data_IF_978956849875
#
_entry.id   IF_978956849875
#
_cell.length_a   1.000
_cell.length_b   1.000
_cell.length_c   1.000
_cell.angle_alpha   90.00
_cell.angle_beta   90.00
_cell.angle_gamma   90.00
#
_symmetry.space_group_name_H-M   'P 1'
#
loop_
_entity.id
_entity.type
_entity.pdbx_description
1 polymer ?
#
# COMPACT_ATOMS: atom_id res chain seq x y z
N UNK A 1 1.13 -3.31 3.27
CA UNK A 1 0.79 -3.26 2.02
C UNK A 1 1.25 -4.60 1.05
N UNK A 2 2.09 -5.49 1.95
CA UNK A 2 2.83 -6.28 1.89
C UNK A 2 2.28 -7.95 2.12
N UNK A 3 1.57 -7.54 3.06
CA UNK A 3 0.44 -8.72 3.66
C UNK A 3 0.62 -9.89 2.41
N UNK A 4 0.97 -11.39 2.89
CA UNK A 4 0.74 -12.73 2.06
C UNK A 4 2.12 -12.28 0.71
N UNK A 5 2.84 -11.69 0.65
CA UNK A 5 3.64 -11.72 -0.03
C UNK A 5 5.24 -11.69 0.05
N UNK A 6 5.47 -12.76 -0.86
CA UNK A 6 7.17 -12.41 -0.50
C UNK A 6 7.81 -12.04 -1.93
N UNK A 7 8.28 -11.07 -1.57
CA UNK A 7 9.60 -9.79 -2.11
C UNK A 7 11.01 -10.35 -2.70
N UNK A 8 10.79 -9.94 -4.02
CA UNK A 8 12.12 -10.11 -4.77
C UNK A 8 12.94 -8.82 -5.48
N UNK A 9 13.89 -8.60 -4.25
CA UNK A 9 14.74 -7.26 -4.56
C UNK A 9 15.63 -7.18 -6.00
N UNK A 10 15.58 -6.79 -6.65
CA UNK A 10 16.12 -6.70 -7.65
C UNK A 10 17.44 -5.69 -7.87
N UNK A 11 17.67 -5.03 -6.68
CA UNK A 11 19.34 -4.81 -6.42
C UNK A 11 19.67 -5.56 -6.23
N UNK A 12 21.12 -5.19 -6.60
CA UNK A 12 22.10 -6.64 -6.31
C UNK A 12 22.91 -6.65 -5.03
N UNK A 13 22.67 -5.65 -3.90
CA UNK A 13 23.25 -5.63 -2.54
C UNK A 13 22.21 -5.13 -1.89
N UNK A 14 21.68 -5.90 -0.83
CA UNK A 14 20.61 -5.42 -0.01
C UNK A 14 21.27 -5.63 1.17
N UNK A 15 20.78 -4.40 2.30
CA UNK A 15 20.69 -4.28 4.28
C UNK A 15 22.23 -3.63 3.94
N UNK A 16 22.69 -3.42 3.42
CA UNK A 16 23.90 -2.04 3.22
C UNK A 16 23.29 -0.85 3.93
N UNK A 17 22.26 -0.21 3.86
CA UNK A 17 22.13 0.59 4.58
C UNK A 17 22.10 0.35 6.06
N UNK A 18 21.58 -0.33 5.86
CA UNK A 18 21.32 -1.23 7.86
C UNK A 18 19.45 -0.62 8.34
N UNK A 19 19.36 -0.82 9.14
CA UNK A 19 18.24 -0.58 9.64
C UNK A 19 18.00 0.40 10.52
N UNK A 20 16.96 1.49 10.89
CA UNK A 20 16.71 2.47 11.64
C UNK A 20 15.55 2.64 12.05
N UNK A 21 14.95 3.13 13.13
CA UNK A 21 14.00 3.29 13.86
C UNK A 21 12.92 4.83 12.90
N UNK A 22 13.48 5.31 12.60
CA UNK A 22 12.99 6.78 11.86
C UNK A 22 12.21 6.63 10.76
N UNK A 23 13.20 5.54 10.02
CA UNK A 23 12.54 4.85 8.74
C UNK A 23 11.50 3.62 8.53
N UNK A 24 11.20 3.41 9.09
CA UNK A 24 9.78 2.16 9.82
C UNK A 24 9.07 2.76 9.23
N UNK A 25 8.20 1.86 7.99
CA UNK A 25 6.54 2.32 7.64
C UNK A 25 5.59 1.63 8.11
N UNK A 26 6.00 0.44 9.72
CA UNK A 26 5.05 -0.05 9.96
C UNK A 26 6.14 -0.54 11.45
N UNK A 27 4.85 -1.06 12.48
CA UNK A 27 5.17 -2.06 13.80
C UNK A 27 6.11 -3.25 13.34
N UNK A 28 5.32 -3.68 12.34
CA UNK A 28 6.69 -5.25 11.78
C UNK A 28 6.37 -5.01 10.66
N UNK A 29 7.21 -6.42 10.16
CA UNK A 29 7.49 -6.75 8.41
C UNK A 29 5.79 -7.62 8.42
N UNK A 30 5.65 -6.89 7.68
CA UNK A 30 4.02 -7.71 6.88
C UNK A 30 4.25 -8.78 5.39
N UNK A 31 5.18 -8.80 4.84
CA UNK A 31 5.96 -9.50 4.03
C UNK A 31 5.83 -10.72 4.42
N UNK A 32 5.79 -11.88 3.45
CA UNK A 32 5.91 -13.35 4.22
C UNK A 32 7.23 -13.72 4.12
N UNK A 33 7.96 -12.99 3.28
CA UNK A 33 9.25 -13.27 3.17
C UNK A 33 10.17 -12.45 1.77
N UNK A 34 11.47 -12.78 2.23
CA UNK A 34 12.54 -11.52 1.34
C UNK A 34 13.20 -12.45 0.37
N UNK A 35 13.74 -12.47 -1.10
CA UNK A 35 14.35 -12.87 -1.52
C UNK A 35 15.38 -11.84 -2.09
N UNK A 36 16.57 -12.32 -2.35
CA UNK A 36 17.71 -10.94 -2.39
C UNK A 36 18.94 -12.07 -3.27
N UNK A 37 19.71 -10.75 -3.88
CA UNK A 37 20.59 -11.95 -4.83
C UNK A 37 21.68 -12.13 -3.59
N UNK A 38 22.35 -10.52 -2.80
CA UNK A 38 23.67 -10.44 -2.21
C UNK A 38 23.33 -9.80 -0.89
N UNK A 39 23.57 -10.44 0.44
CA UNK A 39 23.12 -9.74 1.69
C UNK A 39 24.31 -9.08 1.92
N UNK A 40 24.84 -7.99 2.38
CA UNK A 40 25.53 -7.06 2.63
C UNK A 40 26.06 -7.88 3.77
N UNK A 41 27.46 -7.71 3.92
CA UNK A 41 28.20 -8.42 5.34
C UNK A 41 28.14 -7.22 6.15
N UNK A 42 28.04 -6.21 5.98
CA UNK A 42 28.30 -4.49 7.22
C UNK A 42 27.48 -3.91 6.36
N UNK A 43 27.11 -2.78 7.49
CA UNK A 43 26.29 -1.59 7.04
C UNK A 43 27.36 -0.44 7.04
N UNK A 44 26.71 0.85 5.69
CA UNK A 44 27.50 1.63 4.89
C UNK A 44 27.14 2.90 6.04
N UNK A 45 25.75 3.54 6.83
CA UNK A 45 25.31 4.15 7.10
C UNK A 45 25.47 5.01 8.27
N UNK A 46 25.50 5.94 8.20
CA UNK A 46 25.55 6.81 9.68
C UNK A 46 24.07 6.61 10.40
N UNK A 47 23.37 6.91 9.93
CA UNK A 47 21.51 6.42 10.86
C UNK A 47 21.64 4.94 11.18
N UNK A 48 22.45 3.78 10.79
CA UNK A 48 22.56 2.19 10.88
C UNK A 48 22.30 2.01 12.40
N UNK A 49 21.22 1.57 12.70
CA UNK A 49 21.25 1.23 14.47
C UNK A 49 21.61 -0.10 14.47
N UNK A 50 20.83 -1.29 13.61
CA UNK A 50 20.70 -2.51 13.02
C UNK A 50 20.99 -3.09 11.90
N UNK A 51 22.00 -4.14 11.35
CA UNK A 51 21.70 -4.96 10.46
C UNK A 51 20.53 -5.80 10.27
N UNK A 52 19.78 -6.34 8.48
CA UNK A 52 19.16 -6.35 8.23
C UNK A 52 18.51 -7.69 8.45
N UNK A 53 19.80 -8.51 8.77
CA UNK A 53 19.64 -10.11 9.49
C UNK A 53 19.02 -10.17 10.82
N UNK A 54 19.83 -9.24 11.33
CA UNK A 54 19.13 -9.68 13.19
C UNK A 54 17.42 -9.09 13.08
N UNK A 55 17.41 -7.73 12.23
CA UNK A 55 15.94 -7.28 12.18
C UNK A 55 14.95 -8.49 11.44
N UNK A 56 15.32 -8.84 10.55
CA UNK A 56 14.25 -10.27 10.23
C UNK A 56 13.96 -11.38 11.10
N UNK A 57 14.86 -11.40 12.01
CA UNK A 57 14.93 -12.74 13.03
C UNK A 57 14.34 -12.29 14.18
N UNK A 58 14.32 -10.40 14.45
CA UNK A 58 13.52 -10.39 15.56
C UNK A 58 11.57 -10.47 15.09
N UNK A 59 11.87 -9.93 13.82
CA UNK A 59 10.66 -9.58 13.24
C UNK A 59 9.93 -11.53 12.46
N UNK A 60 10.80 -12.58 12.80
CA UNK A 60 10.51 -13.42 12.64
C UNK A 60 9.88 -13.94 10.60
N UNK A 61 10.70 -13.43 10.12
CA UNK A 61 10.86 -13.17 8.64
C UNK A 61 11.37 -13.79 7.85
N UNK A 62 11.38 -14.66 6.90
CA UNK A 62 12.16 -15.51 6.44
C UNK A 62 12.55 -14.83 5.30
N UNK A 63 13.93 -14.95 5.33
CA UNK A 63 15.21 -14.73 3.97
C UNK A 63 15.66 -15.51 2.87
N UNK A 64 15.68 -14.99 1.86
CA UNK A 64 16.39 -16.16 1.02
C UNK A 64 17.60 -15.35 0.29
N UNK A 65 19.06 -15.55 0.23
CA UNK A 65 20.28 -15.06 -0.24
C UNK A 65 20.67 -15.81 -1.08
N UNK A 66 21.49 -15.10 -2.10
CA UNK A 66 22.71 -15.77 -3.24
C UNK A 66 21.83 -16.56 -3.77
N UNK A 67 20.30 -15.90 -4.53
CA UNK A 67 19.75 -16.59 -5.36
C UNK A 67 19.21 -15.40 -6.48
N UNK A 68 19.27 -15.97 -7.87
CA UNK A 68 19.35 -15.47 -8.85
C UNK A 68 18.38 -14.80 -8.86
N UNK A 69 18.18 -13.43 -8.69
CA UNK A 69 16.88 -12.83 -8.73
C UNK A 69 16.70 -12.08 -9.85
N UNK A 70 17.38 -12.06 -10.98
CA UNK A 70 17.54 -11.96 -12.36
C UNK A 70 16.53 -13.04 -13.03
N UNK A 71 16.55 -14.12 -13.12
CA UNK A 71 15.87 -15.38 -13.14
C UNK A 71 14.35 -15.32 -12.88
N UNK A 72 14.23 -15.00 -11.62
CA UNK A 72 13.28 -14.68 -10.53
C UNK A 72 12.17 -14.13 -11.69
N UNK A 73 12.90 -12.17 -11.60
CA UNK A 73 12.05 -11.37 -12.26
C UNK A 73 11.44 -11.42 -13.57
N UNK A 74 12.43 -12.98 -14.50
CA UNK A 74 12.17 -12.51 -15.93
C UNK A 74 10.90 -13.82 -16.22
N UNK A 75 11.11 -14.68 -14.76
CA UNK A 75 9.59 -15.72 -14.96
C UNK A 75 8.32 -14.47 -14.55
N UNK A 76 8.12 -13.58 -13.43
CA UNK A 76 7.58 -13.16 -13.61
C UNK A 76 7.11 -11.77 -14.17
N UNK A 77 7.64 -11.59 -15.21
CA UNK A 77 7.35 -10.59 -16.18
C UNK A 77 6.94 -11.39 -17.68
N UNK A 78 7.10 -13.14 -17.45
CA UNK A 78 6.02 -14.03 -18.69
C UNK A 78 5.11 -14.28 -18.15
N UNK A 79 4.80 -14.97 -17.02
CA UNK A 79 3.52 -15.68 -16.25
C UNK A 79 2.92 -14.39 -15.83
N UNK A 80 3.58 -13.14 -15.18
CA UNK A 80 2.92 -12.34 -13.66
C UNK A 80 3.22 -13.10 -12.32
N UNK A 81 2.04 -12.42 -11.56
CA UNK A 81 2.46 -13.02 -10.41
C UNK A 81 1.97 -14.25 -9.92
N UNK A 82 2.80 -14.96 -9.45
CA UNK A 82 2.93 -16.35 -8.86
C UNK A 82 3.20 -16.71 -7.49
N UNK A 83 1.70 -17.71 -7.35
CA UNK A 83 2.17 -18.22 -6.05
C UNK A 83 3.47 -18.89 -5.80
N UNK A 84 4.06 -18.73 -4.29
CA UNK A 84 5.03 -18.94 -4.32
C UNK A 84 5.33 -19.03 -2.13
N UNK A 85 6.31 -20.41 -1.90
CA UNK A 85 6.40 -21.09 -0.72
C UNK A 85 8.13 -20.49 -0.46
N UNK A 86 8.38 -20.55 0.61
CA UNK A 86 9.73 -20.31 1.28
C UNK A 86 9.36 -21.09 2.83
N UNK A 87 10.36 -21.72 2.49
CA UNK A 87 10.44 -22.91 3.37
C UNK A 87 12.06 -23.77 3.57
N UNK A 88 12.42 -24.02 4.63
CA UNK A 88 13.25 -25.11 5.00
C UNK A 88 12.93 -26.38 4.68
N UNK A 89 13.83 -26.98 3.97
CA UNK A 89 13.73 -28.59 3.90
C UNK A 89 13.45 -29.01 5.05
N UNK A 90 13.86 -28.94 6.39
CA UNK A 90 13.80 -29.43 7.10
C UNK A 90 12.36 -29.71 8.10
N UNK A 91 11.83 -28.19 7.63
CA UNK A 91 9.75 -28.49 7.74
C UNK A 91 9.28 -28.51 7.04
N UNK A 92 9.48 -28.20 5.86
CA UNK A 92 8.45 -28.43 4.46
C UNK A 92 9.53 -29.33 3.32
N UNK A 93 9.27 -30.52 3.05
CA UNK A 93 9.66 -31.53 1.89
C UNK A 93 9.47 -31.02 1.20
N UNK A 94 9.97 -31.09 -0.20
CA UNK A 94 9.90 -29.84 -1.37
C UNK A 94 8.52 -31.02 -2.18
N UNK A 95 8.42 -32.00 -1.94
CA UNK A 95 7.59 -33.15 -2.50
C UNK A 95 5.86 -32.81 -1.58
N UNK A 96 5.62 -31.90 -0.81
CA UNK A 96 5.10 -31.56 0.21
C UNK A 96 4.89 -29.95 -0.41
N UNK A 97 5.64 -29.54 -0.62
CA UNK A 97 5.12 -27.85 -1.29
C UNK A 97 4.39 -27.46 -2.10
N UNK A 98 4.10 -28.38 -3.45
CA UNK A 98 3.05 -28.13 -4.32
C UNK A 98 1.94 -28.21 -3.83
N UNK A 99 1.45 -29.25 -2.64
CA UNK A 99 0.41 -28.80 -1.83
C UNK A 99 -0.03 -28.12 -0.70
N UNK A 100 0.90 -27.41 -0.15
CA UNK A 100 0.84 -25.89 0.05
C UNK A 100 0.95 -25.28 -0.51
N UNK A 101 1.28 -24.87 -1.78
CA UNK A 101 0.69 -23.78 -2.52
C UNK A 101 -0.40 -23.84 -3.42
N UNK A 102 -1.10 -24.90 -3.68
CA UNK A 102 -2.43 -25.36 -3.57
C UNK A 102 -3.43 -25.20 -2.97
N UNK A 103 -3.36 -24.89 -1.64
CA UNK A 103 -4.19 -24.06 -0.85
C UNK A 103 -4.29 -22.68 -0.63
N UNK A 104 -3.39 -22.33 -1.31
CA UNK A 104 -3.35 -20.84 -1.57
C UNK A 104 -3.95 -20.45 -2.39
N UNK A 105 -5.21 -19.87 -2.75
CA UNK A 105 -6.28 -19.52 -3.37
C UNK A 105 -5.77 -18.37 -4.12
N UNK A 106 -4.50 -17.66 -4.35
CA UNK A 106 -4.16 -16.54 -4.48
C UNK A 106 -4.72 -15.01 -3.81
N UNK A 107 -4.05 -13.63 -4.09
CA UNK A 107 -4.94 -12.58 -4.27
C UNK A 107 -6.24 -11.86 -4.28
N UNK A 108 -6.91 -12.42 -5.20
CA UNK A 108 -8.62 -11.90 -5.82
C UNK A 108 -9.23 -12.69 -4.49
N UNK A 109 -10.78 -11.89 -4.03
CA UNK A 109 -11.43 -12.26 -3.56
C UNK A 109 -10.51 -12.48 -1.89
N UNK A 110 -9.88 -12.13 -1.62
CA UNK A 110 -9.24 -12.15 0.02
C UNK A 110 -9.15 -9.93 0.18
N UNK A 111 -9.70 -10.51 1.57
CA UNK A 111 -10.10 -8.99 2.11
C UNK A 111 -8.57 -9.00 3.48
N UNK A 112 -7.51 -8.57 2.61
CA UNK A 112 -5.98 -8.58 3.80
C UNK A 112 -6.25 -7.25 4.87
N UNK A 113 -7.14 -6.36 3.97
CA UNK A 113 -7.43 -4.93 4.76
C UNK A 113 -7.55 -5.04 6.11
N UNK A 114 -8.65 -5.68 6.99
CA UNK A 114 -8.88 -6.27 7.64
C UNK A 114 -7.92 -7.44 8.94
N UNK A 115 -7.15 -8.18 8.25
CA UNK A 115 -6.17 -8.45 8.68
C UNK A 115 -4.85 -7.49 9.52
N UNK A 116 -4.67 -6.53 8.61
CA UNK A 116 -3.69 -5.41 8.63
C UNK A 116 -4.06 -4.15 9.84
N UNK A 117 -5.37 -3.96 9.82
CA UNK A 117 -5.87 -2.28 9.94
C UNK A 117 -5.40 -2.63 11.80
N UNK A 118 -5.61 -1.66 12.42
CA UNK A 118 -5.52 -0.98 13.97
C UNK A 118 -6.90 -1.62 14.59
N UNK A 119 -6.65 -2.21 15.71
CA UNK A 119 -7.73 -2.41 16.46
C UNK A 119 -8.35 -1.33 17.63
N UNK A 120 -7.47 -0.24 17.84
CA UNK A 120 -7.69 0.49 18.57
C UNK A 120 -7.62 2.40 18.06
N UNK A 121 -8.61 3.33 17.93
CA UNK A 121 -7.90 4.19 17.09
C UNK A 121 -7.15 5.30 18.21
N UNK A 122 -6.14 5.70 17.45
CA UNK A 122 -4.99 6.69 17.80
C UNK A 122 -4.43 7.62 17.17
N UNK A 123 -4.16 9.13 17.95
CA UNK A 123 -3.57 9.87 17.34
C UNK A 123 -2.02 9.79 16.54
N UNK A 124 -2.04 10.51 15.41
CA UNK A 124 -0.84 10.39 15.18
C UNK A 124 -0.03 11.46 15.24
N UNK A 125 1.49 11.28 15.74
CA UNK A 125 1.98 12.78 16.02
C UNK A 125 3.14 12.81 15.29
N UNK A 126 3.50 11.97 14.97
CA UNK A 126 5.03 12.37 14.45
C UNK A 126 5.16 12.90 13.23
N UNK A 127 6.23 14.04 12.54
CA UNK A 127 6.14 14.64 11.35
C UNK A 127 7.13 13.68 10.32
N UNK A 128 7.55 14.41 9.55
CA UNK A 128 9.00 13.60 8.80
C UNK A 128 10.31 13.82 9.54
N UNK A 129 11.22 13.44 9.73
CA UNK A 129 12.42 13.56 10.16
C UNK A 129 13.73 14.16 9.17
N UNK A 130 14.09 15.53 9.77
CA UNK A 130 14.85 15.22 11.11
C UNK A 130 14.08 16.41 11.51
N UNK A 131 12.93 17.51 10.63
CA UNK A 131 12.14 18.57 11.36
C UNK A 131 10.50 18.05 10.91
N UNK A 132 9.39 18.29 12.45
CA UNK A 132 8.39 18.79 12.26
C UNK A 132 7.66 19.98 12.03
N UNK A 133 6.75 20.02 10.93
CA UNK A 133 6.14 21.42 10.39
C UNK A 133 5.05 20.88 10.73
N UNK A 134 4.51 21.55 11.79
CA UNK A 134 2.88 21.45 12.40
C UNK A 134 2.25 23.10 11.40
N UNK A 135 1.37 22.77 11.11
CA UNK A 135 0.21 24.10 10.73
C UNK A 135 -0.36 24.88 11.52
N UNK A 136 -0.04 25.66 11.50
CA UNK A 136 -0.44 27.44 12.32
C UNK A 136 -2.34 26.81 12.71
N UNK A 137 -2.83 26.38 12.04
CA UNK A 137 -4.59 25.98 12.05
C UNK A 137 -4.54 24.25 11.57
N UNK A 138 -4.30 23.97 12.39
CA UNK A 138 -4.78 22.14 12.26
C UNK A 138 -6.25 22.09 11.63
N UNK A 139 -5.94 21.66 10.67
CA UNK A 139 -7.33 20.62 10.22
C UNK A 139 -7.50 18.95 10.54
N UNK A 140 -8.35 18.57 10.98
CA UNK A 140 -8.11 17.38 11.78
C UNK A 140 -8.86 16.12 10.48
N UNK A 141 -7.87 15.24 9.88
CA UNK A 141 -8.21 14.11 9.20
C UNK A 141 -8.49 12.64 10.14
N UNK A 142 -8.90 11.97 9.80
CA UNK A 142 -9.58 10.59 10.10
C UNK A 142 -8.86 9.69 9.51
N UNK A 143 -7.85 9.17 9.46
CA UNK A 143 -7.39 8.33 8.61
C UNK A 143 -7.72 6.86 8.67
N UNK A 144 -8.83 6.38 7.67
CA UNK A 144 -9.28 4.82 7.80
C UNK A 144 -7.53 3.67 7.51
N UNK A 145 -7.30 2.70 8.51
CA UNK A 145 -6.12 2.20 8.06
C UNK A 145 -6.53 0.61 7.52
N UNK A 146 -5.79 0.38 6.26
CA UNK A 146 -6.13 -0.10 5.59
C UNK A 146 -5.13 -1.07 5.43
N UNK A 147 -3.93 -0.84 6.11
CA UNK A 147 -2.35 -1.40 5.80
C UNK A 147 -1.38 0.19 5.95
N UNK A 148 -1.91 1.23 6.60
CA UNK A 148 -1.54 2.53 6.28
C UNK A 148 0.18 2.15 6.10
N UNK A 149 1.25 3.12 5.53
CA UNK A 149 2.30 3.43 5.54
C UNK A 149 2.45 4.43 6.76
N UNK A 150 3.64 4.31 7.88
CA UNK A 150 3.74 5.23 8.66
C UNK A 150 4.64 6.99 7.71
N UNK A 151 4.93 6.77 7.09
CA UNK A 151 5.47 7.88 6.29
C UNK A 151 4.36 9.00 5.81
N UNK A 152 3.31 8.10 5.01
CA UNK A 152 1.94 8.53 4.65
C UNK A 152 1.43 9.56 5.82
N UNK A 153 1.29 8.68 7.50
CA UNK A 153 0.45 9.97 8.44
C UNK A 153 1.88 10.95 8.66
N UNK A 154 3.17 10.42 8.94
CA UNK A 154 4.33 12.01 8.86
C UNK A 154 4.52 12.88 8.28
N UNK A 155 3.44 12.49 6.71
CA UNK A 155 3.56 14.19 5.77
C UNK A 155 1.82 14.05 5.76
N UNK A 156 1.19 13.19 6.36
CA UNK A 156 -0.12 14.01 6.41
C UNK A 156 -0.26 14.99 7.88
N UNK A 157 0.14 14.61 8.57
CA UNK A 157 0.25 15.41 9.99
C UNK A 157 1.55 16.91 9.29
N UNK A 158 1.96 16.72 9.02
CA UNK A 158 3.08 18.13 8.44
C UNK A 158 1.90 19.21 7.36
N UNK A 159 1.30 18.59 6.65
CA UNK A 159 -0.07 18.72 6.09
C UNK A 159 -1.43 19.67 6.79
N UNK A 160 -2.01 18.98 7.68
CA UNK A 160 -3.05 19.42 8.00
C UNK A 160 -3.05 19.47 9.54
N UNK A 161 -1.80 18.49 10.03
CA UNK A 161 -1.97 19.07 11.31
C UNK A 161 -1.90 18.32 12.55
N UNK A 162 -3.49 17.49 12.51
CA UNK A 162 -3.89 16.78 13.41
C UNK A 162 -4.29 15.52 12.47
N UNK A 163 -3.87 14.46 12.60
CA UNK A 163 -4.16 12.81 12.35
C UNK A 163 -4.73 12.16 13.23
N UNK A 164 -5.91 11.03 13.31
CA UNK A 164 -6.78 10.23 13.73
C UNK A 164 -6.75 9.17 13.50
N UNK A 165 -5.22 7.91 13.39
CA UNK A 165 -6.29 6.83 12.52
C UNK A 165 -7.03 5.63 13.33
N UNK A 166 -8.28 5.15 12.57
CA UNK A 166 -8.94 4.20 13.20
C UNK A 166 -8.98 3.15 12.05
N UNK A 167 -10.09 2.06 13.39
CA UNK A 167 -10.40 1.09 11.82
C UNK A 167 -10.82 0.75 10.40
N UNK A 168 -10.39 0.16 9.93
CA UNK A 168 -10.72 0.10 8.77
C UNK A 168 -13.01 0.18 8.66
N UNK A 169 -13.17 -0.54 9.60
CA UNK A 169 -14.47 -0.91 9.94
C UNK A 169 -15.39 -0.18 10.64
N UNK A 170 -14.48 1.11 11.13
CA UNK A 170 -15.12 2.36 11.83
C UNK A 170 -16.45 2.35 11.13
N UNK A 171 -17.64 2.56 11.73
CA UNK A 171 -18.64 3.49 10.90
C UNK A 171 -18.27 4.81 10.78
N UNK A 172 -18.44 5.62 9.34
CA UNK A 172 -18.46 6.80 8.95
C UNK A 172 -19.13 7.60 10.23
N UNK A 173 -20.58 7.05 10.88
CA UNK A 173 -21.32 8.04 11.25
C UNK A 173 -20.77 8.18 12.77
N UNK A 174 -19.87 7.52 12.82
CA UNK A 174 -19.07 7.65 14.01
C UNK A 174 -17.40 8.36 14.29
N UNK A 175 -17.07 8.30 12.75
CA UNK A 175 -15.88 9.49 12.62
C UNK A 175 -16.87 10.99 12.52
N UNK A 176 -17.83 10.53 12.11
CA UNK A 176 -18.48 12.10 12.15
C UNK A 176 -18.43 13.17 13.55
N UNK A 177 -19.05 12.27 14.36
CA UNK A 177 -18.91 12.52 15.63
C UNK A 177 -17.48 13.19 16.00
N UNK A 178 -16.50 12.89 15.75
CA UNK A 178 -15.23 13.58 15.99
C UNK A 178 -14.77 14.83 15.46
N UNK A 179 -15.73 15.36 14.87
CA UNK A 179 -15.47 17.05 14.35
C UNK A 179 -14.82 16.75 13.38
N UNK A 180 -14.66 16.39 11.87
CA UNK A 180 -13.55 16.14 11.66
C UNK A 180 -13.65 17.01 9.86
N UNK A 181 -12.28 17.11 9.40
CA UNK A 181 -12.56 17.98 8.55
C UNK A 181 -12.29 17.58 6.81
N UNK A 182 -12.13 16.12 7.44
CA UNK A 182 -12.08 15.08 6.03
C UNK A 182 -11.55 13.85 6.32
N UNK A 183 -11.41 12.81 5.33
CA UNK A 183 -10.92 11.24 5.95
C UNK A 183 -9.91 11.30 4.39
N UNK A 184 -8.65 10.39 4.96
CA UNK A 184 -8.24 9.67 4.51
C UNK A 184 -8.37 8.18 4.12
N UNK A 185 -8.06 7.72 3.16
CA UNK A 185 -8.66 6.43 2.82
C UNK A 185 -6.71 5.64 2.76
N UNK A 186 -6.45 5.03 3.28
CA UNK A 186 -5.05 4.11 3.18
C UNK A 186 -4.52 3.34 2.40
N UNK A 187 -3.79 3.67 1.77
CA UNK A 187 -3.17 2.38 0.72
C UNK A 187 -3.20 0.94 1.57
N UNK A 188 -2.91 -0.51 1.05
CA UNK A 188 -3.49 -1.44 2.09
C UNK A 188 -3.42 -2.85 0.72
N UNK A 189 -2.91 -3.94 1.57
CA UNK A 189 -3.00 -5.00 0.76
C UNK A 189 -4.73 -5.52 0.22
N UNK A 190 -4.54 -6.86 -0.69
CA UNK A 190 -5.37 -7.84 -1.30
C UNK A 190 -6.11 -6.90 -2.46
N UNK A 191 -7.57 -7.69 -2.14
CA UNK A 191 -8.70 -7.26 -3.54
C UNK A 191 -9.27 -6.33 -3.20
N UNK A 192 -9.76 -4.64 -3.39
CA UNK A 192 -10.56 -3.97 -2.71
C UNK A 192 -11.91 -4.56 -3.16
N UNK A 193 -12.72 -5.58 -4.01
CA UNK A 193 -13.90 -5.96 -3.97
C UNK A 193 -14.64 -6.36 -2.60
N UNK A 194 -13.83 -7.25 -1.96
CA UNK A 194 -14.31 -7.99 -1.01
C UNK A 194 -14.49 -7.30 0.12
N UNK A 195 -13.57 -5.36 0.05
CA UNK A 195 -14.05 -4.46 1.01
C UNK A 195 -15.80 -3.94 1.33
N UNK A 196 -16.70 -4.52 1.78
CA UNK A 196 -18.19 -4.12 1.38
C UNK A 196 -18.23 -3.11 2.68
N UNK A 197 -17.42 -3.16 3.56
CA UNK A 197 -17.71 -2.17 4.92
C UNK A 197 -17.36 -1.23 4.61
N UNK A 198 -16.07 -0.87 4.00
CA UNK A 198 -15.30 0.33 3.39
C UNK A 198 -15.72 1.18 2.26
N UNK A 199 -16.44 0.55 1.69
CA UNK A 199 -17.43 0.91 0.11
C UNK A 199 -18.78 1.69 0.59
N UNK A 200 -19.24 0.75 1.55
CA UNK A 200 -20.86 1.51 2.31
C UNK A 200 -20.15 2.81 2.77
N UNK A 201 -19.48 2.88 3.87
CA UNK A 201 -18.67 3.69 4.17
C UNK A 201 -18.03 5.53 3.65
N UNK A 202 -17.15 5.16 2.29
CA UNK A 202 -16.88 5.93 1.27
C UNK A 202 -18.08 6.31 1.01
N UNK A 203 -19.35 5.75 0.36
CA UNK A 203 -20.16 5.80 -0.66
C UNK A 203 -21.39 7.07 0.60
N UNK A 204 -21.66 6.73 1.97
CA UNK A 204 -22.11 7.52 2.57
C UNK A 204 -21.14 8.96 2.80
N UNK A 205 -19.85 8.94 2.91
CA UNK A 205 -19.05 9.95 2.61
C UNK A 205 -19.60 10.90 2.02
N UNK A 206 -19.32 10.50 0.23
CA UNK A 206 -19.73 10.69 -0.99
C UNK A 206 -20.91 11.66 -0.92
N UNK A 207 -21.85 10.59 -0.16
CA UNK A 207 -23.14 11.46 0.03
C UNK A 207 -23.23 12.92 0.64
N UNK A 208 -22.67 12.46 1.52
CA UNK A 208 -22.56 13.76 2.41
C UNK A 208 -21.53 14.66 2.29
N UNK A 209 -20.60 15.21 0.83
CA UNK A 209 -20.08 15.68 0.62
C UNK A 209 -18.68 16.00 1.75
N UNK A 210 -18.09 14.78 2.20
CA UNK A 210 -17.31 14.55 3.29
C UNK A 210 -16.02 15.13 2.24
N UNK A 211 -14.94 15.81 2.86
CA UNK A 211 -13.40 15.87 1.95
C UNK A 211 -12.75 14.20 2.18
N UNK A 212 -12.56 13.79 0.95
CA UNK A 212 -11.81 12.55 1.10
C UNK A 212 -11.15 12.11 0.02
N UNK A 213 -9.73 11.69 0.33
CA UNK A 213 -8.31 11.58 -0.54
C UNK A 213 -8.26 10.45 -0.07
N UNK A 214 -7.84 9.31 -1.32
CA UNK A 214 -7.85 8.01 -1.81
C UNK A 214 -6.43 7.68 -1.69
N UNK A 215 -5.34 6.52 -1.42
CA UNK A 215 -4.08 6.27 -2.08
C UNK A 215 -3.88 4.88 -2.09
N UNK A 216 -3.74 4.30 -3.41
CA UNK A 216 -3.66 2.49 -3.79
C UNK A 216 -4.90 2.13 -3.33
N UNK A 217 -4.97 1.07 -2.87
CA UNK A 217 -6.23 0.84 -2.42
C UNK A 217 -7.24 1.29 -1.74
N UNK A 218 -6.94 3.08 -1.08
CA UNK A 218 -7.94 3.61 -1.19
C UNK A 218 -8.62 4.06 -2.27
N UNK A 219 -7.96 4.41 -3.15
CA UNK A 219 -7.71 4.88 -4.68
C UNK A 219 -9.06 4.07 -5.56
N UNK A 220 -8.82 2.46 -5.36
CA UNK A 220 -9.70 1.74 -5.58
C UNK A 220 -10.92 1.31 -5.03
N UNK A 221 -11.29 1.80 -3.47
CA UNK A 221 -12.12 1.49 -2.73
C UNK A 221 -12.91 2.74 -3.33
N UNK A 222 -12.61 4.06 -3.05
CA UNK A 222 -13.08 5.15 -3.29
C UNK A 222 -13.88 5.55 -5.13
N UNK A 223 -13.12 4.89 -6.33
CA UNK A 223 -13.36 4.07 -7.49
C UNK A 223 -14.82 3.41 -7.47
N UNK A 224 -14.46 2.60 -6.99
CA UNK A 224 -16.17 1.68 -6.25
C UNK A 224 -17.07 1.76 -5.43
N UNK A 225 -16.35 2.82 -4.72
CA UNK A 225 -17.84 3.85 -4.17
C UNK A 225 -18.28 4.56 -4.99
N UNK A 226 -17.73 4.97 -6.48
CA UNK A 226 -18.02 5.72 -6.83
C UNK A 226 -18.84 5.40 -7.78
N UNK A 227 -18.87 3.67 -8.39
CA UNK A 227 -19.72 3.24 -9.23
C UNK A 227 -18.36 2.55 -10.24
N UNK A 228 -17.58 2.75 -10.29
CA UNK A 228 -16.46 1.99 -10.65
C UNK A 228 -16.48 0.84 -10.58
N UNK A 229 -15.67 -0.20 -11.52
CA UNK A 229 -15.00 -1.49 -10.98
C UNK A 229 -13.31 -1.63 -11.18
N UNK A 230 -13.08 -2.15 -10.89
CA UNK A 230 -11.97 -2.76 -10.45
C UNK A 230 -11.24 -3.92 -11.57
N UNK A 231 -10.19 -4.23 -11.43
CA UNK A 231 -9.60 -6.07 -12.15
C UNK A 231 -8.42 -6.27 -11.80
N UNK A 232 -8.20 -7.38 -11.62
CA UNK A 232 -6.52 -8.18 -11.64
C UNK A 232 -6.14 -7.87 -12.49
N UNK A 233 -4.90 -6.90 -12.09
CA UNK A 233 -3.77 -7.04 -13.31
C UNK A 233 -2.75 -8.17 -13.42
N UNK A 234 -2.29 -8.59 -14.76
CA UNK A 234 -1.55 -9.80 -14.65
C UNK A 234 -0.27 -9.46 -13.84
N UNK A 235 0.38 -8.40 -14.27
CA UNK A 235 1.77 -8.16 -13.42
C UNK A 235 1.83 -7.09 -12.26
N UNK A 236 0.62 -6.14 -12.90
CA UNK A 236 0.91 -4.93 -11.40
C UNK A 236 1.81 -4.08 -11.71
N UNK A 237 1.80 -3.53 -10.77
CA UNK A 237 2.93 -2.31 -11.30
C UNK A 237 3.55 -2.24 -9.47
N UNK A 238 4.81 -2.30 -9.98
CA UNK A 238 6.23 -3.23 -8.37
C UNK A 238 7.44 -2.24 -8.54
N UNK A 239 7.50 -0.86 -8.33
CA UNK A 239 8.69 -0.80 -8.05
C UNK A 239 8.65 0.89 -7.92
N UNK A 240 9.82 1.91 -7.74
CA UNK A 240 10.08 2.88 -7.55
C UNK A 240 9.90 4.13 -8.67
N UNK A 241 9.58 3.83 -9.75
CA UNK A 241 10.32 4.38 -11.16
C UNK A 241 9.01 4.64 -12.42
N UNK A 242 8.13 4.46 -11.72
CA UNK A 242 6.97 3.96 -12.75
C UNK A 242 6.09 6.09 -12.81
N UNK A 243 6.66 6.06 -14.50
CA UNK A 243 6.14 7.25 -14.84
C UNK A 243 4.53 7.35 -14.92
N UNK A 244 4.09 8.33 -14.56
CA UNK A 244 2.58 8.71 -14.24
C UNK A 244 2.24 10.21 -14.76
N UNK A 245 1.30 10.10 -15.75
CA UNK A 245 1.14 11.44 -16.33
C UNK A 245 -0.44 11.86 -15.89
N UNK A 246 -0.50 13.64 -15.25
CA UNK A 246 -1.20 14.48 -14.89
C UNK A 246 -1.99 14.40 -16.50
N UNK A 247 -3.01 14.48 -16.31
CA UNK A 247 -4.30 14.33 -18.17
C UNK A 247 -4.39 16.01 -18.05
N UNK A 248 -4.36 16.71 -17.25
CA UNK A 248 -4.74 18.44 -17.22
C UNK A 248 -3.14 19.16 -17.67
N UNK A 249 -2.58 18.93 -16.90
CA UNK A 249 -1.13 19.68 -17.13
C UNK A 249 0.09 19.09 -18.14
N UNK A 250 -0.06 17.69 -18.52
CA UNK A 250 0.66 17.16 -19.38
C UNK A 250 2.06 16.61 -18.33
N UNK A 251 2.24 17.03 -17.43
CA UNK A 251 3.35 17.28 -16.60
C UNK A 251 4.03 15.32 -15.85
N UNK A 252 4.72 15.04 -16.04
CA UNK A 252 4.84 13.53 -15.64
C UNK A 252 5.54 13.58 -14.14
N UNK A 253 5.42 12.32 -13.52
CA UNK A 253 5.84 12.27 -11.95
C UNK A 253 6.46 10.85 -12.03
N UNK A 254 7.48 10.45 -11.39
CA UNK A 254 7.77 9.23 -11.11
C UNK A 254 7.30 8.93 -10.04
N UNK A 255 6.52 7.23 -9.84
CA UNK A 255 6.03 7.40 -8.47
C UNK A 255 6.74 5.54 -8.34
N UNK A 256 6.30 6.11 -6.80
CA UNK A 256 6.40 4.42 -6.32
C UNK A 256 5.39 3.54 -5.97
N UNK A 257 5.21 2.35 -6.88
CA UNK A 257 3.75 1.65 -6.69
C UNK A 257 3.77 0.22 -6.57
N UNK A 258 3.38 -0.39 -5.76
CA UNK A 258 3.07 -1.71 -5.42
C UNK A 258 1.47 -1.71 -5.11
N UNK A 259 0.67 -2.58 -6.33
CA UNK A 259 -0.43 -2.87 -6.29
C UNK A 259 -0.65 -3.81 -7.66
N UNK A 260 -2.29 -5.01 -7.29
CA UNK A 260 -2.06 -5.95 -8.21
C UNK A 260 -3.23 -5.48 -9.03
N UNK A 261 -4.21 -4.43 -8.44
CA UNK A 261 -5.31 -3.89 -8.96
C UNK A 261 -5.69 -3.20 -9.59
N UNK A 262 -6.28 -2.42 -10.56
CA UNK A 262 -6.62 -1.31 -10.65
C UNK A 262 -8.37 -1.02 -11.13
N UNK A 263 -8.11 0.22 -10.97
CA UNK A 263 -9.39 0.85 -12.36
C UNK A 263 -9.68 0.42 -13.19
N UNK A 264 -10.71 -0.56 -13.98
CA UNK A 264 -11.51 -0.19 -15.08
C UNK A 264 -11.93 1.06 -15.87
N UNK A 265 -11.02 1.53 -16.75
CA UNK A 265 -11.54 2.50 -17.70
C UNK A 265 -12.67 2.99 -18.11
N UNK A 266 -13.38 1.52 -18.60
CA UNK A 266 -14.90 1.48 -19.27
C UNK A 266 -15.82 1.92 -18.26
N UNK A 267 -15.64 1.66 -17.38
CA UNK A 267 -16.61 2.06 -16.07
C UNK A 267 -16.86 3.32 -15.16
N UNK A 268 -15.92 4.10 -16.14
CA UNK A 268 -16.19 5.19 -15.42
C UNK A 268 -17.44 6.10 -15.16
N UNK A 269 -18.01 6.75 -14.28
CA UNK A 269 -19.36 7.15 -14.58
C UNK A 269 -19.42 8.82 -14.96
N UNK A 270 -20.19 9.51 -15.03
CA UNK A 270 -19.80 10.97 -15.77
C UNK A 270 -19.31 11.96 -14.79
N UNK A 271 -19.90 11.56 -13.28
CA UNK A 271 -19.36 12.68 -12.43
C UNK A 271 -18.08 12.21 -11.94
N UNK A 272 -17.22 11.29 -12.57
CA UNK A 272 -15.93 11.17 -12.15
C UNK A 272 -14.97 11.16 -13.45
N UNK A 273 -13.83 11.95 -13.32
CA UNK A 273 -12.63 12.45 -14.06
C UNK A 273 -11.12 12.02 -13.98
N UNK A 274 -10.83 11.25 -15.19
CA UNK A 274 -9.52 10.73 -14.78
C UNK A 274 -8.46 11.52 -14.79
N UNK A 275 -7.51 12.15 -13.80
CA UNK A 275 -6.81 12.92 -13.30
C UNK A 275 -5.26 12.67 -13.61
N UNK A 276 -4.59 11.81 -13.62
CA UNK A 276 -3.57 10.65 -13.80
C UNK A 276 -3.57 9.33 -14.66
N UNK A 277 -2.88 9.19 -15.48
CA UNK A 277 -2.87 7.55 -16.26
C UNK A 277 -0.59 7.43 -16.31
N UNK A 278 -0.57 5.88 -16.12
CA UNK A 278 0.28 5.77 -16.22
C UNK A 278 1.10 5.48 -17.95
N UNK A 279 1.87 6.06 -18.05
CA UNK A 279 2.66 6.06 -19.04
C UNK A 279 3.42 4.39 -19.85
N UNK A 280 3.32 3.37 -19.07
CA UNK A 280 3.33 1.87 -19.49
C UNK A 280 2.51 1.32 -19.90
N UNK A 281 1.01 1.38 -19.23
CA UNK A 281 0.02 0.59 -19.86
C UNK A 281 -1.63 1.25 -19.89
N UNK A 282 -1.47 3.16 -19.94
CA UNK A 282 -2.39 3.95 -19.83
C UNK A 282 -3.34 3.40 -18.56
N UNK A 283 -2.98 2.60 -17.57
CA UNK A 283 -3.81 2.03 -16.50
C UNK A 283 -4.31 3.22 -15.73
N UNK A 284 -5.57 3.38 -15.35
CA UNK A 284 -5.84 4.63 -14.30
C UNK A 284 -4.59 5.16 -12.99
N UNK A 285 -4.30 6.30 -12.66
CA UNK A 285 -3.76 6.14 -11.50
C UNK A 285 -4.50 7.58 -10.37
N UNK A 286 -4.85 8.53 -11.32
CA UNK A 286 -6.16 9.26 -10.66
C UNK A 286 -7.35 9.48 -11.20
N UNK A 287 -8.29 9.84 -9.64
CA UNK A 287 -9.56 10.45 -9.96
C UNK A 287 -9.85 11.42 -9.37
N UNK A 288 -10.95 12.25 -9.97
CA UNK A 288 -11.51 12.92 -9.45
C UNK A 288 -13.26 13.11 -9.78
N UNK A 289 -13.39 13.64 -8.07
CA UNK A 289 -15.41 13.90 -8.16
C UNK A 289 -15.49 15.25 -8.57
N UNK A 290 -16.73 14.84 -9.42
CA UNK A 290 -17.47 16.45 -9.87
C UNK A 290 -18.73 17.05 -8.64
N UNK A 291 -18.78 16.04 -7.96
CA UNK A 291 -19.78 16.46 -7.77
C UNK A 291 -20.05 16.06 -5.78
N UNK A 292 -18.75 15.55 -5.55
CA UNK A 292 -17.96 15.46 -4.37
C UNK A 292 -16.68 16.30 -3.85
N UNK A 293 -15.84 16.74 -3.38
CA UNK A 293 -14.79 16.91 -2.91
C UNK A 293 -13.64 15.95 -2.50
N UNK A 294 -14.13 15.09 -3.31
CA UNK A 294 -13.36 13.37 -3.41
C UNK A 294 -11.98 13.31 -4.36
N UNK A 295 -11.12 12.72 -4.40
CA UNK A 295 -10.31 12.96 -5.46
C UNK A 295 -9.50 11.73 -4.56
N UNK A 296 -8.25 10.56 -5.64
CA UNK A 296 -7.33 9.56 -5.32
C UNK A 296 -6.57 9.52 -6.45
N UNK A 297 -5.55 9.09 -5.46
CA UNK A 297 -4.27 8.59 -6.27
C UNK A 297 -3.96 7.47 -6.60
N UNK A 298 -3.25 6.35 -7.25
CA UNK A 298 -2.88 5.22 -6.92
C UNK A 298 -1.61 4.42 -6.61
N UNK A 299 -0.53 5.23 -6.74
CA UNK A 299 0.76 5.28 -6.24
C UNK A 299 1.42 5.77 -5.06
#
# INVERSE_FOLDING_TARGET
SYQKQIITFTNPHIGNTGINSDDNESKKIYASGMIIRSLSTSTSNWRSENGLSKFMLENQCIGLSEIDTRAIVNILRSEGSLKSVIASKKILPIEDAASELNKFSGLSGLDLAQEVTTNVAYEWKEGVWPEKNIPKKPLHIVAYDYGIKENILRLLVEHVGKVTVVNAKLPIADVLKMNVDGIFLSNGPGDPEPCDYAIENIKLALEKRIPAFGICLGHQLLAIAGGCQTYKMKFGHHGANHPVKDTKTNEVFITSQNHGFAVKKETIPSNISVTHLSLFDDSIQGIEFSDSPAFSFQG
#
